data_IF_326247300551
#
_entry.id   IF_326247300551
#
_cell.length_a   1.000
_cell.length_b   1.000
_cell.length_c   1.000
_cell.angle_alpha   90.00
_cell.angle_beta   90.00
_cell.angle_gamma   90.00
#
_symmetry.space_group_name_H-M   'P 1'
#
loop_
_entity.id
_entity.type
_entity.pdbx_description
1 polymer ?
#
# COMPACT_ATOMS: atom_id res chain seq x y z
N UNK A 1 4.50 7.88 -17.43
CA UNK A 1 3.15 7.62 -16.60
C UNK A 1 3.92 6.21 -16.18
N UNK A 2 5.03 5.88 -17.03
CA UNK A 2 5.10 4.23 -16.96
C UNK A 2 6.26 4.24 -15.74
N UNK A 3 7.32 5.12 -15.21
CA UNK A 3 7.86 5.35 -14.29
C UNK A 3 7.38 4.90 -12.88
N UNK A 4 6.32 6.03 -12.79
CA UNK A 4 5.90 6.07 -11.57
C UNK A 4 5.35 4.43 -10.99
N UNK A 5 4.40 4.01 -12.00
CA UNK A 5 3.68 3.04 -11.89
C UNK A 5 5.21 1.55 -11.12
N UNK A 6 6.08 2.24 -12.25
CA UNK A 6 7.36 1.20 -11.80
C UNK A 6 7.75 1.56 -10.15
N UNK A 7 7.82 2.57 -10.05
CA UNK A 7 8.12 3.23 -8.82
C UNK A 7 7.35 2.38 -7.72
N UNK A 8 5.78 2.46 -7.83
CA UNK A 8 5.01 2.39 -6.25
C UNK A 8 5.02 1.02 -6.30
N UNK A 9 4.98 0.26 -7.85
CA UNK A 9 5.40 -1.35 -7.52
C UNK A 9 6.33 -1.56 -6.87
N UNK A 10 7.46 -1.03 -6.85
CA UNK A 10 9.00 -1.32 -5.98
C UNK A 10 8.68 -0.74 -4.98
N UNK A 11 8.04 -0.04 -4.44
CA UNK A 11 8.18 0.83 -2.74
C UNK A 11 7.07 -1.12 -2.13
N UNK A 12 5.84 -1.11 -2.52
CA UNK A 12 4.77 -2.04 -2.33
C UNK A 12 5.43 -3.54 -2.43
N UNK A 13 6.07 -3.93 -2.92
CA UNK A 13 7.26 -5.08 -2.76
C UNK A 13 7.77 -4.94 -1.81
N UNK A 14 8.66 -3.67 -1.59
CA UNK A 14 9.57 -3.90 -0.42
C UNK A 14 8.96 -3.86 0.90
N UNK A 15 7.78 -2.95 0.99
CA UNK A 15 6.90 -3.37 2.36
C UNK A 15 5.87 -4.63 2.30
N UNK A 16 5.56 -5.18 1.63
CA UNK A 16 5.48 -6.44 1.87
C UNK A 16 6.48 -7.54 2.36
N UNK A 17 7.69 -7.26 1.46
CA UNK A 17 8.63 -8.48 1.82
C UNK A 17 8.76 -8.02 3.41
N UNK A 18 9.01 -6.84 3.86
CA UNK A 18 9.22 -7.02 5.69
C UNK A 18 8.13 -6.85 6.36
N UNK A 19 6.80 -6.67 5.85
CA UNK A 19 5.34 -6.42 6.17
C UNK A 19 4.62 -7.72 5.85
N UNK A 20 5.02 -9.06 6.26
CA UNK A 20 4.32 -10.12 6.17
C UNK A 20 3.35 -10.61 6.70
N UNK A 21 2.49 -9.67 7.13
CA UNK A 21 1.16 -9.64 7.69
C UNK A 21 0.15 -9.38 6.29
N UNK A 22 0.95 -8.41 5.49
CA UNK A 22 0.56 -8.16 4.55
C UNK A 22 -0.04 -9.10 3.27
N UNK A 23 0.83 -10.10 3.67
CA UNK A 23 0.45 -11.35 2.61
C UNK A 23 -0.55 -12.32 2.87
N UNK A 24 -1.21 -12.35 3.86
CA UNK A 24 -1.83 -13.22 5.05
C UNK A 24 -3.05 -13.59 4.53
N UNK A 25 -4.03 -14.38 3.97
CA UNK A 25 -5.37 -14.76 3.43
C UNK A 25 -6.04 -14.32 4.51
N UNK A 26 -6.40 -12.89 4.50
CA UNK A 26 -7.31 -12.15 5.77
C UNK A 26 -8.47 -11.37 4.59
N UNK A 27 -9.04 -11.05 4.98
CA UNK A 27 -10.66 -10.23 4.82
C UNK A 27 -10.03 -8.56 4.32
N UNK A 28 -10.34 -8.40 3.19
CA UNK A 28 -9.23 -7.17 2.33
C UNK A 28 -8.55 -7.72 1.34
N UNK A 29 -7.60 -8.57 1.91
CA UNK A 29 -6.83 -9.37 0.73
C UNK A 29 -7.34 -9.36 -1.02
N UNK A 30 -6.23 -9.05 -1.82
CA UNK A 30 -6.65 -9.22 -3.21
C UNK A 30 -5.77 -10.23 -3.48
N UNK A 31 -6.54 -11.36 -4.40
CA UNK A 31 -5.65 -12.00 -5.26
C UNK A 31 -5.80 -12.37 -6.30
N UNK A 32 -5.27 -12.81 -7.40
CA UNK A 32 -4.75 -12.97 -8.92
C UNK A 32 -5.15 -14.19 -9.08
N UNK A 33 -6.27 -14.86 -10.28
CA UNK A 33 -6.28 -16.33 -10.47
C UNK A 33 -7.19 -16.07 -12.07
N UNK A 34 -6.78 -16.73 -12.89
CA UNK A 34 -7.17 -16.72 -14.65
C UNK A 34 -6.98 -15.45 -14.75
N UNK A 35 -6.41 -14.65 -15.07
CA UNK A 35 -6.19 -13.57 -15.73
C UNK A 35 -6.96 -12.20 -14.72
N UNK A 36 -8.07 -12.51 -13.51
CA UNK A 36 -8.26 -11.55 -12.78
C UNK A 36 -8.27 -11.76 -11.48
N UNK A 37 -8.56 -10.24 -11.06
CA UNK A 37 -8.69 -9.72 -9.47
C UNK A 37 -9.41 -9.90 -8.77
N UNK A 38 -9.56 -10.44 -7.65
CA UNK A 38 -10.66 -11.00 -6.61
C UNK A 38 -9.93 -9.94 -5.21
N UNK A 39 -11.21 -9.87 -4.65
CA UNK A 39 -10.86 -9.24 -2.89
C UNK A 39 -11.48 -10.31 -2.39
N UNK A 40 -10.94 -10.46 -1.06
CA UNK A 40 -11.45 -11.72 -0.13
C UNK A 40 -12.54 -10.51 0.76
N UNK A 41 -13.89 -10.95 0.87
CA UNK A 41 -14.73 -10.52 1.24
C UNK A 41 -15.31 -11.10 2.90
N UNK A 42 -14.91 -12.55 2.84
CA UNK A 42 -14.80 -13.22 3.92
C UNK A 42 -13.93 -14.51 3.90
N UNK A 43 -13.53 -14.77 4.86
CA UNK A 43 -12.72 -15.88 5.12
C UNK A 43 -13.06 -16.49 6.55
N UNK A 44 -13.02 -17.88 6.76
CA UNK A 44 -12.83 -18.64 7.88
C UNK A 44 -11.81 -20.23 7.74
N UNK A 45 -12.00 -20.96 8.67
CA UNK A 45 -11.36 -21.86 8.73
C UNK A 45 -11.39 -22.88 7.47
N UNK A 46 -12.35 -22.84 6.72
CA UNK A 46 -13.04 -24.01 5.80
C UNK A 46 -13.17 -22.95 4.37
N UNK A 47 -13.80 -21.72 4.39
CA UNK A 47 -13.91 -21.29 3.57
C UNK A 47 -13.79 -19.94 3.05
N UNK A 48 -13.64 -19.48 1.99
CA UNK A 48 -12.97 -17.97 1.29
C UNK A 48 -14.30 -17.83 0.15
N UNK A 49 -14.89 -16.34 0.64
CA UNK A 49 -16.07 -15.50 -0.56
C UNK A 49 -15.19 -14.98 -0.99
N UNK A 50 -15.26 -14.42 -2.46
CA UNK A 50 -14.17 -13.68 -3.01
C UNK A 50 -15.66 -12.85 -3.63
N UNK A 51 -15.14 -11.63 -4.02
CA UNK A 51 -15.63 -10.53 -5.44
C UNK A 51 -14.93 -9.94 -5.86
N UNK A 52 -15.08 -10.40 -7.27
CA UNK A 52 -14.49 -10.26 -8.64
C UNK A 52 -14.54 -8.45 -8.37
N UNK A 53 -13.32 -8.06 -8.85
CA UNK A 53 -13.37 -7.02 -8.82
C UNK A 53 -13.91 -6.08 -9.97
N UNK A 54 -13.65 -6.63 -10.91
CA UNK A 54 -14.11 -6.02 -12.55
C UNK A 54 -15.97 -6.46 -12.40
N UNK A 55 -16.49 -6.71 -11.79
CA UNK A 55 -17.75 -6.78 -12.04
C UNK A 55 -18.61 -7.39 -10.79
N UNK A 56 -18.42 -7.58 -9.75
CA UNK A 56 -18.30 -7.20 -7.91
C UNK A 56 -19.32 -9.20 -8.08
N UNK A 57 -18.94 -9.66 -8.97
CA UNK A 57 -19.79 -11.59 -9.15
C UNK A 57 -18.71 -11.83 -7.60
N UNK A 58 -19.84 -12.86 -6.90
CA UNK A 58 -19.47 -13.40 -5.44
C UNK A 58 -19.22 -14.64 -5.60
N UNK A 59 -18.14 -15.39 -5.19
CA UNK A 59 -17.86 -17.08 -5.58
C UNK A 59 -17.23 -17.01 -4.34
N UNK A 60 -17.80 -18.37 -3.56
CA UNK A 60 -17.81 -19.31 -2.68
C UNK A 60 -16.37 -20.52 -3.13
N UNK A 61 -15.56 -20.49 -2.29
CA UNK A 61 -13.96 -21.99 -2.76
C UNK A 61 -13.76 -21.95 -1.32
N UNK A 62 -13.24 -23.27 -1.00
CA UNK A 62 -12.43 -23.94 0.36
C UNK A 62 -11.41 -23.28 0.12
N UNK A 63 -10.88 -22.91 1.33
CA UNK A 63 -9.34 -22.10 1.43
C UNK A 63 -8.41 -23.09 0.79
N UNK A 64 -8.32 -24.00 1.26
CA UNK A 64 -7.38 -25.41 0.75
C UNK A 64 -6.87 -25.23 -0.82
N UNK A 65 -8.14 -24.49 -1.59
CA UNK A 65 -8.19 -24.51 -3.18
C UNK A 65 -7.76 -23.27 -3.63
N UNK A 66 -8.37 -22.01 -2.94
CA UNK A 66 -7.49 -20.72 -2.66
C UNK A 66 -6.41 -20.92 -2.25
N UNK A 67 -5.81 -21.37 -1.56
CA UNK A 67 -4.20 -21.73 -0.98
C UNK A 67 -3.54 -22.40 -2.46
N UNK A 68 -3.59 -23.25 -3.23
CA UNK A 68 -3.33 -24.00 -4.11
C UNK A 68 -3.02 -23.32 -5.65
N UNK A 69 -4.11 -22.66 -6.10
CA UNK A 69 -4.50 -22.18 -7.23
C UNK A 69 -4.26 -20.81 -7.40
N UNK A 70 -4.24 -19.70 -6.51
CA UNK A 70 -4.48 -18.46 -6.69
C UNK A 70 -3.10 -17.73 -6.17
N UNK A 71 -2.25 -16.80 -7.04
CA UNK A 71 -1.54 -16.07 -6.03
C UNK A 71 -2.19 -14.72 -5.52
N UNK A 72 -1.17 -14.73 -4.46
CA UNK A 72 -1.51 -13.83 -3.27
C UNK A 72 -1.42 -12.40 -3.61
N UNK A 73 -2.16 -11.54 -4.19
CA UNK A 73 -1.30 -10.55 -3.90
C UNK A 73 -1.56 -9.27 -2.86
N UNK A 74 -2.08 -9.76 -1.74
CA UNK A 74 -2.17 -9.61 -0.61
C UNK A 74 -2.69 -8.04 -0.15
N UNK A 75 -2.93 -7.27 1.18
CA UNK A 75 -3.88 -6.49 1.37
C UNK A 75 -2.98 -5.03 0.69
N UNK A 76 -4.10 -4.47 0.23
CA UNK A 76 -3.46 -3.30 -0.43
C UNK A 76 -2.57 -2.15 0.37
N UNK A 77 -1.54 -1.83 0.07
CA UNK A 77 -0.44 -1.05 0.50
C UNK A 77 -0.94 0.14 0.95
N UNK A 78 -1.36 0.45 2.31
CA UNK A 78 -1.60 1.95 2.57
C UNK A 78 -0.52 2.90 3.34
N UNK A 79 -0.43 3.86 3.32
CA UNK A 79 0.50 5.41 3.59
C UNK A 79 0.82 4.44 5.47
N UNK A 80 -0.14 3.86 6.32
CA UNK A 80 0.08 3.62 7.26
C UNK A 80 1.21 2.65 7.26
N UNK A 81 1.01 1.41 6.41
CA UNK A 81 2.16 0.39 6.47
C UNK A 81 3.24 0.88 6.23
N UNK A 82 3.78 2.33 4.74
CA UNK A 82 4.31 2.61 4.62
C UNK A 82 5.24 3.63 5.78
N UNK A 83 4.90 4.07 6.42
CA UNK A 83 5.11 4.13 7.71
C UNK A 83 5.78 3.71 8.98
N UNK A 84 4.59 2.32 8.91
CA UNK A 84 5.55 1.63 9.97
C UNK A 84 6.37 1.21 9.27
N UNK A 85 6.85 0.61 8.26
CA UNK A 85 7.64 0.04 7.69
C UNK A 85 9.18 0.72 7.81
N UNK A 86 8.87 2.47 7.66
CA UNK A 86 9.87 3.37 7.27
C UNK A 86 10.70 3.80 8.45
N UNK A 87 9.46 3.95 10.02
CA UNK A 87 9.73 3.70 11.45
C UNK A 87 10.70 3.06 11.92
N UNK A 88 10.90 1.65 11.58
CA UNK A 88 11.27 0.05 11.67
C UNK A 88 12.45 -0.12 11.31
N UNK A 89 12.75 0.64 10.23
CA UNK A 89 13.87 0.19 9.14
C UNK A 89 14.91 1.10 9.29
N UNK A 90 14.54 3.08 9.56
CA UNK A 90 14.74 3.76 9.81
C UNK A 90 14.84 4.19 10.94
N UNK A 91 15.84 4.31 12.01
CA UNK A 91 15.92 4.47 13.70
C UNK A 91 16.19 5.78 13.95
N UNK A 92 16.64 6.58 12.96
CA UNK A 92 16.94 7.96 12.88
C UNK A 92 16.21 9.17 12.14
N UNK A 93 15.89 10.65 13.01
CA UNK A 93 15.66 11.60 12.19
C UNK A 93 14.86 12.10 10.71
N UNK A 94 15.07 10.74 9.73
CA UNK A 94 14.55 11.38 8.78
C UNK A 94 13.38 11.51 8.39
N UNK A 95 12.06 10.55 9.43
CA UNK A 95 10.84 10.58 9.66
C UNK A 95 10.74 12.06 9.79
N UNK A 96 10.89 13.00 10.68
CA UNK A 96 10.69 14.29 11.01
C UNK A 96 10.80 15.02 9.79
N UNK A 97 11.89 14.91 8.93
CA UNK A 97 12.44 15.42 8.10
C UNK A 97 11.40 14.77 6.80
N UNK A 98 10.73 13.74 6.95
CA UNK A 98 9.67 13.23 5.83
C UNK A 98 8.40 14.34 5.90
N UNK A 99 8.07 14.76 7.18
CA UNK A 99 6.89 15.41 7.58
C UNK A 99 7.60 17.25 7.24
N UNK A 100 8.70 17.44 7.65
CA UNK A 100 9.11 18.74 7.36
C UNK A 100 9.26 18.85 5.66
N UNK A 101 9.66 18.04 4.84
CA UNK A 101 9.93 18.46 3.23
C UNK A 101 8.18 18.48 3.29
N UNK A 102 7.44 17.47 3.71
CA UNK A 102 6.42 17.65 3.10
C UNK A 102 5.62 19.15 2.99
N UNK A 103 5.94 19.67 4.33
CA UNK A 103 5.50 20.64 4.89
C UNK A 103 5.81 21.75 3.84
N UNK A 104 7.70 21.92 3.43
CA UNK A 104 8.03 22.91 2.73
C UNK A 104 7.98 22.88 1.32
N UNK A 105 7.35 21.30 0.81
CA UNK A 105 6.92 21.66 -0.34
C UNK A 105 5.68 22.31 -1.08
N UNK A 106 4.61 21.96 0.00
CA UNK A 106 3.58 22.21 -0.07
C UNK A 106 3.10 23.79 0.24
N UNK A 107 4.19 24.60 1.51
CA UNK A 107 3.76 25.49 1.45
C UNK A 107 4.03 26.60 0.53
N UNK A 108 5.49 26.15 -0.01
CA UNK A 108 5.63 26.33 -1.66
C UNK A 108 4.52 26.91 -3.10
N UNK A 109 3.66 25.66 -2.81
CA UNK A 109 2.88 25.51 -3.37
C UNK A 109 1.44 26.67 -2.96
N UNK A 110 0.84 26.46 -1.93
CA UNK A 110 0.05 27.30 -1.39
C UNK A 110 0.08 28.97 -1.33
N UNK A 111 1.62 29.02 -1.10
CA UNK A 111 1.89 30.60 -0.89
C UNK A 111 1.57 31.11 0.89
N UNK A 112 1.63 29.85 2.00
CA UNK A 112 1.02 30.24 3.00
C UNK A 112 2.46 29.55 3.60
N UNK A 113 3.12 30.10 4.92
CA UNK A 113 3.92 29.72 5.72
C UNK A 113 4.22 28.49 6.78
N UNK A 114 4.82 27.35 6.06
CA UNK A 114 5.24 26.33 5.88
C UNK A 114 4.54 25.57 7.58
N UNK A 115 4.43 26.81 8.79
CA UNK A 115 3.83 26.30 10.25
C UNK A 115 2.54 26.02 9.99
N UNK A 116 2.08 26.78 9.53
CA UNK A 116 0.39 26.81 9.67
C UNK A 116 -0.53 25.76 8.81
N UNK A 117 0.15 25.11 8.24
CA UNK A 117 -0.56 24.06 7.53
C UNK A 117 -0.80 22.80 8.63
N UNK A 118 -1.96 22.58 9.04
CA UNK A 118 -2.26 21.25 9.37
C UNK A 118 -2.63 20.30 7.99
N UNK A 119 -1.70 19.47 8.11
CA UNK A 119 -1.41 18.14 6.91
C UNK A 119 -2.34 17.26 7.52
N UNK A 120 -4.00 17.01 6.99
CA UNK A 120 -4.22 15.98 7.38
C UNK A 120 -3.47 14.75 6.43
N UNK A 121 -2.01 14.33 6.02
CA UNK A 121 -2.24 13.16 5.50
C UNK A 121 -3.29 12.31 5.56
N UNK A 122 -3.84 11.85 4.53
CA UNK A 122 -5.08 11.10 5.00
C UNK A 122 -4.11 9.56 4.78
N UNK A 123 -3.73 9.28 5.62
CA UNK A 123 -3.11 8.02 6.38
C UNK A 123 -3.49 6.96 5.25
N UNK A 124 -4.71 6.73 5.40
CA UNK A 124 -5.80 5.60 4.62
C UNK A 124 -5.69 5.18 3.65
N UNK A 125 -5.26 6.18 2.51
CA UNK A 125 -5.33 6.03 0.83
C UNK A 125 -4.60 5.11 0.85
N UNK A 126 -4.73 4.84 -0.58
CA UNK A 126 -3.62 3.66 -1.60
C UNK A 126 -2.48 4.48 -1.62
N UNK A 127 -1.34 3.71 -1.62
CA UNK A 127 0.10 4.54 -2.09
C UNK A 127 -0.53 5.05 -3.24
N UNK A 128 -0.92 4.41 -4.47
CA UNK A 128 -1.25 5.15 -5.93
C UNK A 128 -1.76 6.16 -6.00
N UNK A 129 -2.40 7.09 -5.00
CA UNK A 129 -3.34 7.88 -4.67
C UNK A 129 -1.99 9.23 -4.63
N UNK A 130 -0.94 8.82 -3.89
CA UNK A 130 -0.44 9.87 -3.57
C UNK A 130 0.64 10.80 -4.53
N UNK A 131 0.84 11.11 -4.05
CA UNK A 131 1.76 12.93 -4.82
C UNK A 131 2.83 11.95 -5.34
N UNK A 132 3.35 12.23 -6.62
CA UNK A 132 4.31 12.02 -7.50
C UNK A 132 5.74 11.92 -6.82
N UNK A 133 5.77 13.25 -5.72
CA UNK A 133 7.34 13.27 -4.69
C UNK A 133 7.23 12.77 -3.59
N UNK A 134 6.14 12.32 -3.34
CA UNK A 134 6.45 11.64 -2.14
C UNK A 134 6.52 10.12 -2.37
N UNK A 135 6.23 9.41 -3.40
CA UNK A 135 6.63 8.41 -4.08
C UNK A 135 8.24 8.44 -4.56
N UNK A 136 8.89 9.17 -4.93
CA UNK A 136 9.88 9.61 -5.26
C UNK A 136 10.91 9.32 -4.01
N UNK A 137 10.73 10.01 -3.29
CA UNK A 137 11.32 9.99 -1.29
C UNK A 137 11.62 8.84 -1.38
N UNK A 138 10.29 8.14 -0.84
CA UNK A 138 10.58 7.11 -0.63
C UNK A 138 11.62 5.84 -1.45
N UNK A 139 11.22 6.18 -2.71
CA UNK A 139 11.72 5.06 -3.51
C UNK A 139 13.46 5.61 -3.32
N UNK A 140 14.01 6.61 -3.10
CA UNK A 140 15.22 6.69 -2.68
C UNK A 140 15.82 6.85 -1.67
N UNK A 141 14.98 6.24 -0.43
CA UNK A 141 15.27 5.84 0.69
C UNK A 141 15.61 4.14 0.50
N UNK A 142 15.30 3.74 -0.53
CA UNK A 142 15.34 2.33 -0.66
C UNK A 142 16.49 1.61 -1.40
N UNK A 143 16.99 2.41 -2.29
CA UNK A 143 17.93 2.80 -3.37
C UNK A 143 19.45 3.03 -2.51
N UNK A 144 19.22 3.77 -1.07
CA UNK A 144 20.21 3.87 -0.25
C UNK A 144 21.40 2.63 0.44
#
# INVERSE_FOLDING_TARGET
METLKKKVNEVENCVRKDLPHLLEIEKGCVLHCFGNDYEIIYVDDEYVKLMKISNADVFLFRLCFVRNHFEVIGLPVTMTHIFQWVCEKHKDSDISFIMECNRWIMSRKSGEEADSVDIPVNIDENIINQPRYFVDFIHSLIQK
#
